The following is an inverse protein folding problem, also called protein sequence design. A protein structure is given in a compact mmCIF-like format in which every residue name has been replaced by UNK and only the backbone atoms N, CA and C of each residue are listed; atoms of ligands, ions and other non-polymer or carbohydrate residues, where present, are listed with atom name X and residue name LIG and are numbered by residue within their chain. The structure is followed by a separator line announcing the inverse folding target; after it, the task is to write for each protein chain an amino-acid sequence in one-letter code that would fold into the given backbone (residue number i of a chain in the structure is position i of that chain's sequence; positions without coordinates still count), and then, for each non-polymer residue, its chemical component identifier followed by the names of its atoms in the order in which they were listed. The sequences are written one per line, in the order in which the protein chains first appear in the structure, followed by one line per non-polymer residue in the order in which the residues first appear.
data_IF_562111181470
#
_entry.id   IF_562111181470
#
_cell.length_a   1.000
_cell.length_b   1.000
_cell.length_c   1.000
_cell.angle_alpha   90.00
_cell.angle_beta   90.00
_cell.angle_gamma   90.00
#
_symmetry.space_group_name_H-M   'P 1'
#
loop_
_entity.id
_entity.type
_entity.pdbx_description
1 polymer ?
#
# COMPACT_ATOMS: atom_id res chain seq x y z
N UNK A 1 -6.34 11.59 9.57
CA UNK A 1 -5.76 10.83 9.53
C UNK A 1 -6.41 10.09 8.31
N UNK A 2 -5.02 10.40 6.99
CA UNK A 2 -5.54 9.55 5.74
C UNK A 2 -5.49 8.32 5.30
N UNK A 3 -6.14 7.89 4.67
CA UNK A 3 -6.23 6.22 4.30
C UNK A 3 -6.43 5.74 3.17
N UNK A 4 -5.95 4.67 2.16
CA UNK A 4 -6.37 4.00 1.32
C UNK A 4 -6.99 2.85 1.89
N UNK A 5 -7.92 2.05 0.77
CA UNK A 5 -8.52 0.86 1.03
C UNK A 5 -7.58 -0.01 -0.40
N UNK A 6 -6.65 -1.18 0.10
CA UNK A 6 -5.93 -2.54 -1.02
C UNK A 6 -7.14 -3.33 -0.76
N UNK A 7 -7.92 -3.62 -2.16
CA UNK A 7 -8.31 -4.41 -2.28
C UNK A 7 -8.26 -6.03 -2.65
N UNK A 8 -8.87 -6.94 -2.00
CA UNK A 8 -8.30 -8.25 -1.62
C UNK A 8 -8.77 -9.06 -2.98
N UNK A 9 -8.45 -10.14 -2.89
CA UNK A 9 -9.30 -11.38 -3.92
C UNK A 9 -10.65 -11.94 -3.35
N UNK A 10 -10.93 -11.79 -2.01
CA UNK A 10 -11.78 -12.35 -1.84
C UNK A 10 -13.55 -10.89 -1.77
N UNK A 11 -12.90 -10.11 -2.43
CA UNK A 11 -13.61 -9.01 -2.20
C UNK A 11 -14.12 -8.04 -0.97
N UNK A 12 -12.84 -8.58 -0.17
CA UNK A 12 -12.87 -7.81 1.28
C UNK A 12 -11.41 -6.17 0.92
N UNK A 13 -11.42 -6.07 1.38
CA UNK A 13 -10.32 -4.60 1.53
C UNK A 13 -9.24 -4.68 2.37
N UNK A 14 -8.11 -4.16 2.90
CA UNK A 14 -7.19 -4.10 3.70
C UNK A 14 -7.13 -2.49 3.65
N UNK A 15 -6.85 -1.64 4.94
CA UNK A 15 -6.71 -0.32 5.05
C UNK A 15 -5.12 -0.01 5.41
N UNK A 16 -4.78 0.49 4.81
CA UNK A 16 -3.18 1.33 4.90
C UNK A 16 -3.37 2.41 5.29
N UNK A 17 -2.70 2.95 6.21
CA UNK A 17 -2.49 4.70 5.93
C UNK A 17 -1.30 5.19 4.98
N UNK A 18 -2.30 6.44 4.86
CA UNK A 18 -1.37 7.65 3.81
C UNK A 18 -0.67 8.72 4.60
N UNK A 19 -0.65 8.75 6.46
CA UNK A 19 0.10 9.54 6.70
C UNK A 19 2.01 8.95 6.65
N UNK A 20 2.48 10.26 6.82
CA UNK A 20 3.47 10.06 6.87
C UNK A 20 4.82 8.84 6.13
N UNK A 21 4.05 8.90 4.72
CA UNK A 21 4.77 8.26 4.38
C UNK A 21 6.14 8.93 3.58
N UNK A 22 7.55 8.35 3.28
CA UNK A 22 8.39 8.56 3.13
C UNK A 22 9.06 7.93 1.79
N UNK A 23 8.42 6.55 1.40
CA UNK A 23 8.70 5.93 -0.01
C UNK A 23 7.90 5.07 -0.13
N UNK A 24 7.51 4.56 -1.87
CA UNK A 24 6.69 3.81 -2.06
C UNK A 24 7.93 2.76 -3.02
N UNK A 25 8.00 1.21 -2.88
CA UNK A 25 8.84 0.54 -3.60
C UNK A 25 8.23 -0.60 -3.77
N UNK A 26 8.40 -1.46 -4.56
CA UNK A 26 8.18 -3.10 -5.17
C UNK A 26 9.51 -3.57 -4.03
N UNK A 27 9.30 -4.46 -2.98
CA UNK A 27 9.85 -5.98 -2.39
C UNK A 27 11.01 -6.12 -3.42
N UNK A 28 11.74 -6.62 -2.73
CA UNK A 28 13.06 -7.17 -3.70
C UNK A 28 12.92 -8.41 -4.37
N UNK A 29 12.10 -9.03 -3.79
CA UNK A 29 11.20 -10.13 -4.97
C UNK A 29 10.16 -10.27 -5.74
N UNK A 30 10.13 -8.60 -5.82
CA UNK A 30 8.88 -7.96 -6.68
C UNK A 30 7.42 -8.44 -6.22
N UNK A 31 7.26 -9.66 -5.24
CA UNK A 31 6.02 -10.02 -4.71
C UNK A 31 5.16 -8.97 -4.17
N UNK A 32 5.91 -7.99 -3.19
CA UNK A 32 5.02 -7.28 -2.18
C UNK A 32 5.45 -6.18 -2.75
N UNK A 33 4.31 -5.04 -2.72
CA UNK A 33 5.00 -3.06 -2.16
C UNK A 33 4.94 -2.88 -0.63
N UNK A 34 6.29 -2.28 -0.96
CA UNK A 34 6.21 -1.83 0.81
C UNK A 34 6.08 -0.17 0.56
N UNK A 35 5.72 -0.01 1.64
CA UNK A 35 5.33 1.76 1.60
C UNK A 35 6.11 2.07 3.45
N UNK A 36 7.26 2.89 3.30
CA UNK A 36 7.77 3.03 4.43
C UNK A 36 7.75 4.73 4.86
N UNK A 37 7.22 4.21 6.05
CA UNK A 37 6.62 5.76 7.34
C UNK A 37 7.91 6.16 7.62
N UNK A 38 7.81 7.52 7.63
CA UNK A 38 8.77 8.37 8.38
C UNK A 38 8.61 8.25 10.00
N UNK A 39 8.19 7.42 10.27
CA UNK A 39 7.76 7.47 11.71
C UNK A 39 8.30 5.76 12.12
N UNK A 40 9.27 5.01 10.76
CA UNK A 40 10.30 4.29 11.21
C UNK A 40 9.56 2.92 11.09
N UNK A 41 8.11 2.72 10.74
CA UNK A 41 7.92 2.01 10.12
C UNK A 41 7.26 1.41 8.89
N UNK A 42 7.19 0.15 8.86
CA UNK A 42 6.75 -0.61 7.25
C UNK A 42 5.63 -0.99 7.02
N UNK A 43 4.56 -0.61 6.24
CA UNK A 43 3.78 -1.61 5.32
C UNK A 43 3.85 -2.40 4.42
N UNK A 44 3.40 -3.18 4.52
CA UNK A 44 3.64 -4.25 3.45
C UNK A 44 2.47 -4.63 2.79
N UNK A 45 2.11 -4.52 1.57
CA UNK A 45 1.16 -5.79 0.23
C UNK A 45 1.09 -6.63 -0.10
N UNK A 46 1.51 -7.59 0.34
CA UNK A 46 1.70 -8.94 0.39
C UNK A 46 0.56 -9.49 -1.21
N UNK A 47 1.29 -9.42 -2.49
CA UNK A 47 0.63 -10.17 -3.26
C UNK A 47 0.77 -12.05 -3.27
N UNK A 48 0.05 -12.63 -3.93
CA UNK A 48 0.21 -13.57 -4.46
C UNK A 48 1.13 -14.31 -5.90
N UNK A 49 1.67 -13.08 -6.30
CA UNK A 49 2.42 -12.88 -7.67
C UNK A 49 2.67 -11.51 -7.92
N UNK A 50 4.46 -11.66 -8.56
CA UNK A 50 4.66 -10.28 -8.56
C UNK A 50 3.60 -9.25 -9.17
N UNK A 51 3.75 -7.53 -8.38
CA UNK A 51 3.86 -6.93 -8.86
C UNK A 51 4.64 -6.58 -9.88
N UNK A 52 4.07 -5.09 -10.40
CA UNK A 52 4.97 -4.29 -11.24
C UNK A 52 4.70 -2.93 -11.06
N UNK A 53 5.92 -1.77 -11.83
CA UNK A 53 6.07 -0.41 -11.52
C UNK A 53 4.57 0.34 -11.62
N UNK A 54 3.80 -0.39 -12.17
CA UNK A 54 2.08 0.16 -12.18
C UNK A 54 1.68 0.42 -10.91
N UNK A 55 1.53 -1.22 -10.13
CA UNK A 55 1.13 -1.10 -9.20
C UNK A 55 1.52 -0.53 -7.87
N UNK A 56 3.10 -0.14 -7.88
CA UNK A 56 3.67 0.99 -6.93
C UNK A 56 3.05 2.09 -7.71
N UNK A 57 3.14 2.56 -8.97
CA UNK A 57 2.22 4.04 -9.20
C UNK A 57 0.82 3.63 -8.09
N UNK A 58 0.11 3.02 -8.44
CA UNK A 58 -1.10 2.82 -8.66
C UNK A 58 -1.28 3.32 -7.05
N UNK A 59 -0.43 2.62 -5.92
CA UNK A 59 -0.40 2.81 -4.25
C UNK A 59 -0.13 4.21 -4.28
N UNK A 60 1.17 4.41 -4.70
CA UNK A 60 1.32 5.99 -4.79
C UNK A 60 0.10 7.03 -5.09
N UNK A 61 -0.26 7.07 -6.02
CA UNK A 61 -0.76 8.11 -6.67
C UNK A 61 -2.79 7.66 -5.64
N UNK A 62 -3.09 6.55 -5.09
CA UNK A 62 -3.50 6.94 -3.83
C UNK A 62 -3.87 7.41 -2.66
N UNK A 63 -2.26 7.33 -2.35
CA UNK A 63 -1.58 7.69 -1.30
C UNK A 63 -1.26 9.51 -1.04
N UNK A 64 -1.10 9.79 -1.89
CA UNK A 64 -0.94 11.06 -2.62
C UNK A 64 -1.99 11.93 -2.77
N UNK A 65 -3.52 11.31 -3.03
CA UNK A 65 -4.60 11.96 -2.98
C UNK A 65 -5.52 11.69 -1.42
N UNK A 66 -4.32 11.30 -0.47
CA UNK A 66 -5.04 11.13 0.77
C UNK A 66 -4.09 12.04 1.82
N UNK A 67 -3.03 12.72 1.40
CA UNK A 67 -1.74 13.18 2.25
C UNK A 67 -2.17 14.46 2.60
N UNK A 68 -2.48 14.31 3.91
CA UNK A 68 -3.36 15.50 4.57
C UNK A 68 -4.52 15.81 4.40
N UNK A 69 -4.86 15.13 3.74
CA UNK A 69 -6.52 14.84 3.21
C UNK A 69 -7.62 14.41 4.01
N UNK A 70 -8.53 14.97 4.60
CA UNK A 70 -9.77 14.58 4.84
C UNK A 70 -11.15 14.09 4.14
N UNK A 71 -11.24 12.81 3.25
CA UNK A 71 -12.13 12.27 2.58
C UNK A 71 -12.08 10.74 2.46
N UNK A 72 -13.05 10.27 1.59
CA UNK A 72 -13.53 8.83 1.37
C UNK A 72 -12.04 8.33 0.92
N UNK A 73 -11.81 7.03 1.35
CA UNK A 73 -10.70 6.66 1.22
C UNK A 73 -10.75 6.00 0.28
N UNK A 74 -9.89 6.28 -1.54
CA UNK A 74 -9.48 5.46 -2.67
C UNK A 74 -9.51 4.13 -2.44
N UNK A 75 -10.68 3.07 -3.25
CA UNK A 75 -9.63 2.11 -3.28
C UNK A 75 -8.95 1.56 -4.41
N UNK A 76 -7.81 1.42 -4.15
CA UNK A 76 -6.70 0.49 -4.89
C UNK A 76 -7.14 -0.79 -5.19
N UNK A 77 -7.00 -0.68 -6.77
CA UNK A 77 -6.91 -2.70 -7.10
C UNK A 77 -5.45 -2.39 -7.74
N UNK A 78 -4.65 -3.89 -7.62
CA UNK A 78 -3.69 -4.04 -7.88
C UNK A 78 -3.77 -5.35 -9.10
N UNK A 79 -2.56 -5.25 -9.65
CA UNK A 79 -2.31 -6.68 -10.48
C UNK A 79 -2.53 -7.87 -10.27
N UNK A 80 -2.00 -8.15 -9.09
CA UNK A 80 -1.48 -9.05 -8.23
C UNK A 80 -2.95 -9.59 -7.11
N UNK A 81 -3.00 -10.63 -7.06
CA UNK A 81 -3.84 -11.11 -5.70
C UNK A 81 -3.40 -10.30 -4.60
N UNK A 82 -3.91 -9.62 -3.87
CA UNK A 82 -3.49 -8.58 -2.68
C UNK A 82 -4.07 -10.17 -1.14
N UNK A 83 -3.31 -11.07 -0.73
CA UNK A 83 -3.22 -12.07 0.24
C UNK A 83 -3.35 -11.37 1.73
N UNK A 84 -2.93 -10.20 1.87
CA UNK A 84 -3.17 -9.46 3.01
C UNK A 84 -1.77 -8.01 3.08
N UNK A 85 -2.43 -7.29 4.10
CA UNK A 85 -1.52 -5.91 4.63
C UNK A 85 -0.80 -6.30 5.88
N UNK A 86 0.36 -6.29 6.01
CA UNK A 86 1.18 -5.97 7.63
C UNK A 86 1.90 -4.79 7.70
N UNK A 87 2.08 -4.77 9.00
CA UNK A 87 2.44 -3.27 9.18
C UNK A 87 3.98 -3.82 10.68
N UNK A 88 5.63 -3.66 10.52
CA UNK A 88 6.00 -4.18 11.20
C UNK A 88 7.37 -2.72 11.30
N UNK A 89 7.95 -2.44 12.29
CA UNK A 89 8.81 -1.81 12.48
C UNK A 89 10.46 -2.05 11.43
N UNK A 90 11.36 -1.05 10.92
CA UNK A 90 12.19 -1.19 10.09
C UNK A 90 13.15 -1.40 11.15
N UNK A 91 13.71 -2.73 11.12
CA UNK A 91 14.81 -2.68 11.96
C UNK A 91 16.16 -2.33 11.09
#
# INVERSE_FOLDING_TARGET
MGHIKVAKANGQFDIVSADNVGHVKESATGDDVEIAYTSGYKATIAGAGAYDGTDVFAVTEALDIMDGASGPAPLVTLSSLVTGVTVAAIS
#
